data_IF_421677387349
#
_entry.id   IF_421677387349
#
_cell.length_a   1.000
_cell.length_b   1.000
_cell.length_c   1.000
_cell.angle_alpha   90.00
_cell.angle_beta   90.00
_cell.angle_gamma   90.00
#
_symmetry.space_group_name_H-M   'P 1'
#
loop_
_entity.id
_entity.type
_entity.pdbx_description
1 polymer ?
#
# COMPACT_ATOMS: atom_id res chain seq x y z
N UNK A 1 -24.66 5.85 8.36
CA UNK A 1 -24.45 4.36 7.63
C UNK A 1 -23.87 3.57 8.76
N UNK A 2 -24.40 2.94 10.07
CA UNK A 2 -23.68 2.12 10.87
C UNK A 2 -23.39 0.52 10.94
N UNK A 3 -23.99 0.24 9.70
CA UNK A 3 -23.16 -1.02 8.54
C UNK A 3 -22.12 -1.10 7.74
N UNK A 4 -21.82 -0.19 7.25
CA UNK A 4 -20.95 -0.22 5.98
C UNK A 4 -20.04 -0.25 6.38
N UNK A 5 -19.62 -1.93 5.96
CA UNK A 5 -18.32 -2.70 5.96
C UNK A 5 -17.51 -2.48 4.63
N UNK A 6 -18.13 -2.13 3.56
CA UNK A 6 -17.05 -2.03 2.40
C UNK A 6 -17.51 -0.67 1.33
N UNK A 7 -16.36 0.08 1.40
CA UNK A 7 -16.43 1.15 0.58
C UNK A 7 -15.87 1.45 -0.39
N UNK A 8 -16.31 1.49 -1.57
CA UNK A 8 -15.53 1.94 -3.29
C UNK A 8 -15.33 3.44 -3.77
N UNK A 9 -14.45 4.21 -3.83
CA UNK A 9 -14.06 5.05 -4.39
C UNK A 9 -13.67 4.75 -5.35
N UNK A 10 -13.99 5.38 -7.32
CA UNK A 10 -13.39 5.18 -7.78
C UNK A 10 -13.41 6.26 -8.88
N UNK A 11 -12.59 6.64 -9.56
CA UNK A 11 -12.48 7.91 -10.75
C UNK A 11 -12.90 9.29 -9.94
N UNK A 12 -12.67 9.59 -9.16
CA UNK A 12 -12.62 10.91 -8.10
C UNK A 12 -11.55 11.63 -8.19
N UNK A 13 -11.69 13.14 -8.22
CA UNK A 13 -10.90 14.12 -8.48
C UNK A 13 -11.11 14.76 -6.59
N UNK A 14 -10.80 13.87 -5.92
CA UNK A 14 -10.64 14.46 -4.44
C UNK A 14 -9.33 14.29 -3.92
N UNK A 15 -8.71 15.48 -3.06
CA UNK A 15 -8.09 15.64 -2.88
C UNK A 15 -7.24 14.73 -1.49
N UNK A 16 -8.38 14.77 -0.62
CA UNK A 16 -7.94 14.14 0.58
C UNK A 16 -9.51 12.80 0.78
N UNK A 17 -9.90 12.35 1.94
CA UNK A 17 -11.00 11.81 1.84
C UNK A 17 -11.53 12.36 2.78
N UNK A 18 -13.08 12.54 2.62
CA UNK A 18 -13.91 12.92 3.58
C UNK A 18 -13.31 12.51 4.77
N UNK A 19 -13.00 13.64 5.98
CA UNK A 19 -13.09 13.63 7.80
C UNK A 19 -13.95 12.62 8.48
N UNK A 20 -15.34 12.84 7.81
CA UNK A 20 -16.30 12.12 8.12
C UNK A 20 -16.23 10.65 7.85
N UNK A 21 -15.21 10.31 6.60
CA UNK A 21 -15.59 8.68 6.70
C UNK A 21 -14.47 7.94 7.43
N UNK A 22 -13.04 8.76 7.89
CA UNK A 22 -12.07 8.40 8.73
C UNK A 22 -12.49 8.63 10.52
N UNK A 23 -13.69 8.63 10.51
CA UNK A 23 -14.52 8.75 11.40
C UNK A 23 -13.90 7.59 12.63
N UNK A 24 -13.62 7.53 13.83
CA UNK A 24 -13.22 6.41 14.41
C UNK A 24 -14.58 5.71 15.17
N UNK A 25 -15.63 6.52 14.90
CA UNK A 25 -17.33 6.01 15.34
C UNK A 25 -17.93 4.84 14.40
N UNK A 26 -17.13 4.81 13.38
CA UNK A 26 -17.38 4.08 12.04
C UNK A 26 -16.58 2.36 11.71
N UNK A 27 -17.34 1.84 13.25
CA UNK A 27 -16.46 0.64 13.92
C UNK A 27 -17.06 -0.32 12.16
N UNK A 28 -17.92 -0.57 11.63
CA UNK A 28 -18.20 -1.31 11.01
C UNK A 28 -17.19 -1.31 9.61
N UNK A 29 -16.47 -0.28 8.58
CA UNK A 29 -16.08 -0.39 7.78
C UNK A 29 -14.64 -1.01 8.18
N UNK A 30 -14.55 -2.23 7.31
CA UNK A 30 -13.49 -3.23 7.41
C UNK A 30 -12.67 -2.75 6.22
N UNK A 31 -13.12 -2.92 4.69
CA UNK A 31 -12.62 -2.71 3.40
C UNK A 31 -12.70 -1.30 2.42
N UNK A 32 -11.51 -1.16 2.24
CA UNK A 32 -11.42 0.41 1.21
C UNK A 32 -10.91 -0.07 0.39
N UNK A 33 -11.66 0.47 -0.77
CA UNK A 33 -11.33 0.13 -2.08
C UNK A 33 -10.97 1.91 -2.84
N UNK A 34 -10.09 2.36 -3.22
CA UNK A 34 -9.48 3.32 -4.08
C UNK A 34 -8.93 3.74 -5.11
N UNK A 35 -9.70 3.61 -6.20
CA UNK A 35 -9.30 3.45 -7.75
C UNK A 35 -9.54 5.06 -8.62
N UNK A 36 -8.35 4.95 -9.62
CA UNK A 36 -8.15 6.29 -10.00
C UNK A 36 -8.26 7.04 -9.36
N UNK A 37 -8.15 7.57 -8.39
CA UNK A 37 -8.03 8.94 -7.40
C UNK A 37 -7.19 9.65 -7.45
N UNK A 38 -6.93 10.39 -8.93
CA UNK A 38 -5.56 11.10 -9.40
C UNK A 38 -5.26 11.79 -8.89
N UNK A 39 -6.40 13.00 -7.82
CA UNK A 39 -5.53 13.74 -6.44
C UNK A 39 -5.42 13.60 -5.19
N UNK A 40 -5.88 12.33 -4.34
CA UNK A 40 -5.51 11.96 -3.60
C UNK A 40 -4.12 11.70 -3.21
N UNK A 41 -3.91 12.73 -1.81
CA UNK A 41 -2.62 12.60 -1.42
C UNK A 41 -2.32 12.14 -0.39
N UNK A 42 -3.68 11.70 0.63
CA UNK A 42 -3.42 10.62 2.03
C UNK A 42 -4.52 9.80 2.47
N UNK A 43 -4.07 8.93 2.79
CA UNK A 43 -5.57 8.41 3.33
C UNK A 43 -5.07 7.99 4.74
N UNK A 44 -5.60 8.09 5.35
CA UNK A 44 -5.02 8.32 6.83
C UNK A 44 -6.32 8.31 7.99
N UNK A 45 -6.41 8.24 8.76
CA UNK A 45 -7.43 7.35 10.16
C UNK A 45 -8.48 6.61 10.26
N UNK A 46 -7.97 5.71 8.91
CA UNK A 46 -8.91 4.76 8.91
C UNK A 46 -8.67 3.28 10.31
N UNK A 47 -9.15 3.70 11.06
CA UNK A 47 -8.71 2.71 12.11
C UNK A 47 -9.83 1.20 12.48
N UNK A 48 -10.95 1.01 12.31
CA UNK A 48 -11.50 0.02 11.86
C UNK A 48 -11.34 -0.70 10.43
N UNK A 49 -10.58 -0.45 9.69
CA UNK A 49 -10.29 -1.20 8.02
C UNK A 49 -9.22 -1.90 8.57
N UNK A 50 -9.55 -3.04 7.92
CA UNK A 50 -8.64 -4.26 7.97
C UNK A 50 -7.73 -4.65 6.37
N UNK A 51 -8.38 -4.33 5.52
CA UNK A 51 -8.08 -4.04 4.07
C UNK A 51 -8.11 -2.98 3.42
N UNK A 52 -7.12 -2.42 2.59
CA UNK A 52 -6.75 -1.40 1.84
C UNK A 52 -6.28 -1.86 0.41
N UNK A 53 -7.57 -1.74 -0.50
CA UNK A 53 -6.85 -1.88 -1.92
C UNK A 53 -6.69 -0.39 -3.06
N UNK A 54 -5.36 -0.09 -2.84
CA UNK A 54 -5.21 0.85 -3.92
C UNK A 54 -5.01 1.02 -5.62
N UNK A 55 -5.44 1.16 -6.02
CA UNK A 55 -4.76 1.61 -7.67
C UNK A 55 -5.22 2.72 -8.44
N UNK A 56 -4.46 2.69 -9.01
CA UNK A 56 -3.70 3.83 -10.05
C UNK A 56 -4.37 5.73 -9.10
N UNK A 57 -3.80 5.40 -7.85
CA UNK A 57 -3.68 6.86 -7.41
C UNK A 57 -2.26 7.31 -7.72
N UNK A 58 -1.84 7.98 -8.58
CA UNK A 58 -0.64 8.40 -8.94
C UNK A 58 0.08 9.59 -7.73
N UNK A 59 -0.63 10.79 -7.15
CA UNK A 59 -0.30 11.64 -6.33
C UNK A 59 -0.30 10.78 -4.75
N UNK A 60 -0.88 9.51 -4.13
CA UNK A 60 -1.05 9.47 -2.90
C UNK A 60 0.34 9.35 -2.74
N UNK A 61 0.85 10.11 -1.35
CA UNK A 61 1.84 10.22 -0.42
C UNK A 61 2.29 8.99 0.44
N UNK A 62 1.14 9.27 1.39
CA UNK A 62 0.86 8.87 2.44
C UNK A 62 0.12 7.67 3.03
N UNK A 63 0.09 7.20 3.76
CA UNK A 63 -0.66 5.90 4.60
C UNK A 63 -0.29 5.65 5.36
N UNK A 64 -1.14 6.20 6.54
CA UNK A 64 -1.02 6.41 8.24
C UNK A 64 -2.28 6.06 9.12
N UNK A 65 -1.84 5.36 10.23
CA UNK A 65 -3.10 5.22 11.28
C UNK A 65 -3.98 4.66 10.74
N UNK A 66 -4.08 3.33 10.28
CA UNK A 66 -4.58 2.19 9.75
C UNK A 66 -4.23 1.14 10.59
N UNK A 67 -4.43 1.83 12.32
CA UNK A 67 -3.90 0.68 12.90
C UNK A 67 -4.75 -1.14 12.75
N UNK A 68 -5.72 -1.69 12.70
CA UNK A 68 -5.83 -2.55 12.10
C UNK A 68 -5.70 -3.00 11.04
N UNK A 69 -5.41 -2.97 10.08
CA UNK A 69 -4.62 -2.85 8.86
C UNK A 69 -4.05 -4.37 8.17
N UNK A 70 -4.39 -5.47 8.26
CA UNK A 70 -4.02 -6.76 7.73
C UNK A 70 -3.00 -6.69 6.39
N UNK A 71 -3.88 -6.53 5.47
CA UNK A 71 -3.51 -6.27 4.47
C UNK A 71 -3.80 -5.11 3.13
N UNK A 72 -2.44 -4.67 2.84
CA UNK A 72 -2.70 -3.74 1.76
C UNK A 72 -2.16 -4.48 0.26
N UNK A 73 -2.95 -3.72 -0.08
CA UNK A 73 -2.58 -3.80 -1.95
C UNK A 73 -2.41 -2.32 -2.83
N UNK A 74 -0.91 -1.83 -3.15
CA UNK A 74 -0.98 -0.52 -3.61
C UNK A 74 -0.03 -0.97 -5.24
N UNK A 75 -1.08 -0.77 -6.31
CA UNK A 75 -0.83 -0.72 -7.60
C UNK A 75 -0.79 0.71 -8.41
N UNK A 76 -0.10 0.79 -9.15
CA UNK A 76 0.35 2.03 -10.02
C UNK A 76 0.38 3.04 -9.22
N UNK A 77 0.94 3.10 -7.95
CA UNK A 77 1.02 4.54 -7.08
C UNK A 77 2.37 4.75 -7.18
N UNK A 78 3.46 5.52 -8.13
CA UNK A 78 4.51 5.11 -7.96
C UNK A 78 5.32 5.92 -6.52
N UNK A 79 4.14 6.94 -6.06
CA UNK A 79 4.68 8.19 -5.20
C UNK A 79 4.19 7.86 -3.81
N UNK A 80 3.81 6.80 -3.30
CA UNK A 80 3.46 6.19 -2.14
C UNK A 80 4.94 6.26 -1.11
N UNK A 81 5.02 7.26 -0.25
CA UNK A 81 6.26 7.31 0.32
C UNK A 81 6.15 7.17 1.90
N UNK A 82 5.42 6.98 2.47
CA UNK A 82 4.93 6.89 3.56
C UNK A 82 4.10 5.89 4.00
N UNK A 83 4.53 4.73 5.12
CA UNK A 83 3.20 3.68 5.40
C UNK A 83 3.83 3.71 6.55
N UNK A 84 2.74 4.32 7.38
CA UNK A 84 2.97 4.07 9.43
C UNK A 84 1.78 3.75 9.70
N UNK A 85 2.01 3.26 11.28
CA UNK A 85 0.71 3.20 11.97
C UNK A 85 -0.12 2.15 11.41
N UNK A 86 0.50 0.92 10.82
CA UNK A 86 -0.07 0.37 10.73
C UNK A 86 0.53 -1.21 11.07
N UNK A 87 0.87 -1.64 12.54
CA UNK A 87 1.29 -2.73 13.41
C UNK A 87 0.72 -3.90 13.28
N UNK A 88 -0.21 -3.76 12.73
CA UNK A 88 -1.06 -5.40 12.45
C UNK A 88 -0.92 -6.07 10.76
N UNK A 89 -0.34 -4.98 9.99
CA UNK A 89 0.00 -5.60 9.03
C UNK A 89 0.95 -7.19 8.62
N UNK A 90 0.34 -7.77 7.65
CA UNK A 90 0.21 -9.28 7.82
C UNK A 90 0.47 -9.01 6.24
N UNK A 91 0.00 -8.77 5.32
CA UNK A 91 0.29 -8.98 3.69
C UNK A 91 0.08 -7.55 2.84
N UNK A 92 1.30 -6.97 2.48
CA UNK A 92 1.61 -6.27 1.51
C UNK A 92 1.87 -6.52 0.02
N UNK A 93 1.09 -6.21 -0.37
CA UNK A 93 1.21 -6.48 -2.25
C UNK A 93 1.68 -5.03 -3.22
N UNK A 94 2.73 -5.15 -3.54
CA UNK A 94 3.01 -3.84 -4.27
C UNK A 94 3.38 -4.23 -6.00
N UNK A 95 2.83 -3.43 -6.62
CA UNK A 95 2.73 -4.09 -8.10
C UNK A 95 3.17 -2.51 -9.22
N UNK A 96 4.17 -2.20 -9.75
CA UNK A 96 3.99 -1.53 -10.29
C UNK A 96 5.07 -1.69 -11.57
N UNK A 97 5.10 -1.62 -12.95
CA UNK A 97 6.05 -1.78 -13.87
C UNK A 97 7.23 -0.59 -14.07
N UNK A 98 6.93 0.19 -13.50
CA UNK A 98 7.80 1.55 -13.69
C UNK A 98 8.44 1.77 -12.30
N UNK A 99 8.32 0.86 -11.40
CA UNK A 99 8.77 0.74 -10.52
C UNK A 99 10.67 0.09 -10.64
N UNK A 100 11.37 1.24 -10.47
CA UNK A 100 12.99 1.05 -10.30
C UNK A 100 13.85 0.71 -9.00
N UNK A 101 13.01 1.48 -7.97
CA UNK A 101 13.74 1.57 -6.73
C UNK A 101 12.27 0.77 -5.73
N UNK A 102 12.75 0.18 -4.70
CA UNK A 102 11.77 -0.05 -3.75
C UNK A 102 11.21 1.32 -2.83
N UNK A 103 10.38 1.22 -2.40
CA UNK A 103 10.04 2.12 -1.21
C UNK A 103 10.49 2.42 0.03
N UNK A 104 10.78 3.95 0.08
CA UNK A 104 11.47 3.80 1.23
C UNK A 104 11.12 3.92 2.64
N UNK A 105 9.55 3.15 2.77
CA UNK A 105 9.04 2.90 4.31
C UNK A 105 9.51 1.13 4.20
N UNK A 106 9.35 0.33 3.29
CA UNK A 106 9.75 -1.02 3.31
C UNK A 106 10.42 -1.27 4.63
N UNK A 107 12.06 -1.12 4.97
CA UNK A 107 12.30 -0.63 6.17
C UNK A 107 11.46 -0.69 7.26
N UNK A 108 10.60 0.27 7.52
CA UNK A 108 9.90 0.27 8.89
C UNK A 108 8.79 -0.28 8.75
N UNK A 109 8.19 -1.39 7.81
CA UNK A 109 7.02 -2.87 7.91
C UNK A 109 7.54 -3.63 8.23
N UNK A 110 7.13 -4.60 8.51
CA UNK A 110 7.33 -6.39 8.95
C UNK A 110 6.11 -6.98 8.39
N UNK A 111 5.22 -6.79 7.32
CA UNK A 111 4.72 -8.02 6.81
C UNK A 111 5.35 -9.32 7.30
N UNK A 112 4.31 -10.84 7.29
CA UNK A 112 4.52 -11.50 7.16
C UNK A 112 5.07 -11.92 5.75
N UNK A 113 4.31 -11.58 5.00
CA UNK A 113 3.92 -11.99 4.00
C UNK A 113 4.08 -10.42 2.62
N UNK A 114 5.17 -10.61 1.36
CA UNK A 114 5.37 -9.44 0.54
C UNK A 114 5.30 -10.18 -0.74
N UNK A 115 4.05 -9.19 -1.27
CA UNK A 115 4.24 -9.66 -2.80
C UNK A 115 4.89 -8.38 -4.22
N UNK A 116 5.78 -8.90 -4.81
CA UNK A 116 6.25 -7.64 -5.29
C UNK A 116 5.98 -8.14 -7.11
N UNK A 117 4.97 -7.04 -7.57
CA UNK A 117 5.81 -7.31 -9.20
C UNK A 117 6.10 -5.69 -10.05
N UNK A 118 7.18 -5.49 -10.29
CA UNK A 118 8.29 -4.50 -10.12
C UNK A 118 8.63 -4.57 -11.81
N UNK A 119 9.08 -3.12 -12.07
CA UNK A 119 10.35 -3.66 -13.29
C UNK A 119 11.33 -4.38 -13.38
N UNK A 120 11.57 -5.09 -14.42
CA UNK A 120 12.67 -6.27 -15.00
C UNK A 120 14.16 -5.58 -14.22
N UNK A 121 14.27 -4.26 -14.28
CA UNK A 121 15.41 -3.59 -13.82
C UNK A 121 15.74 -4.17 -12.26
N UNK A 122 14.44 -3.83 -11.52
CA UNK A 122 14.49 -3.67 -9.78
C UNK A 122 14.50 -5.45 -9.66
N UNK A 123 13.40 -5.97 -10.13
CA UNK A 123 13.64 -7.26 -10.02
C UNK A 123 15.28 -8.14 -10.23
N UNK A 124 16.22 -7.67 -11.38
CA UNK A 124 17.55 -7.82 -11.57
C UNK A 124 18.28 -7.89 -10.79
N UNK A 125 18.07 -6.42 -10.05
CA UNK A 125 18.52 -5.75 -8.98
C UNK A 125 18.46 -6.86 -7.48
N UNK A 126 17.04 -7.70 -7.46
CA UNK A 126 16.50 -8.09 -6.20
C UNK A 126 17.31 -9.55 -6.21
N UNK A 127 17.66 -9.50 -7.43
CA UNK A 127 17.53 -11.34 -7.65
C UNK A 127 19.23 -11.19 -7.64
N UNK A 128 19.88 -10.83 -7.09
CA UNK A 128 21.28 -10.68 -6.48
C UNK A 128 21.22 -10.10 -4.81
N UNK A 129 20.79 -11.56 -4.08
CA UNK A 129 21.07 -11.42 -2.76
C UNK A 129 22.21 -10.57 -2.07
N UNK A 130 22.16 -9.81 -0.99
CA UNK A 130 23.04 -9.70 -0.33
C UNK A 130 23.78 -8.36 -0.71
N UNK A 131 23.93 -7.98 -2.09
CA UNK A 131 24.81 -6.85 -2.40
C UNK A 131 24.09 -5.32 -2.95
N UNK A 132 22.46 -5.97 -3.33
CA UNK A 132 22.11 -4.40 -3.57
C UNK A 132 21.34 -3.98 -2.19
N UNK A 133 21.34 -2.62 -2.47
CA UNK A 133 21.12 -1.43 -1.46
C UNK A 133 19.28 -1.72 -1.09
N UNK A 134 18.73 -2.08 -2.45
CA UNK A 134 17.28 -2.67 -2.51
C UNK A 134 17.13 -3.93 -1.83
N UNK A 135 17.86 -5.03 -2.06
CA UNK A 135 17.37 -6.22 -1.27
C UNK A 135 17.70 -5.83 0.41
N UNK A 136 18.38 -5.14 0.61
CA UNK A 136 18.26 -4.92 2.34
C UNK A 136 16.88 -4.13 2.63
N UNK A 137 16.18 -3.29 2.03
CA UNK A 137 14.94 -2.72 2.31
C UNK A 137 13.88 -3.83 2.63
N UNK A 138 14.10 -5.24 2.50
CA UNK A 138 13.24 -6.45 2.15
C UNK A 138 13.64 -7.33 2.97
N UNK A 139 15.11 -7.59 3.17
CA UNK A 139 15.87 -8.82 3.80
C UNK A 139 15.20 -9.40 4.91
N UNK A 140 14.75 -8.36 5.88
CA UNK A 140 13.68 -8.53 7.17
C UNK A 140 12.70 -9.80 6.69
N UNK A 141 12.11 -9.38 5.65
CA UNK A 141 10.28 -9.88 5.30
C UNK A 141 10.97 -11.61 4.87
N UNK A 142 10.05 -12.95 5.90
CA UNK A 142 11.09 -13.86 5.96
C UNK A 142 10.06 -14.56 4.40
N UNK A 143 8.56 -14.47 4.09
CA UNK A 143 8.21 -14.59 2.70
C UNK A 143 8.03 -13.79 1.97
N UNK A 144 7.80 -14.42 0.56
CA UNK A 144 7.29 -12.86 -0.67
C UNK A 144 7.81 -14.07 -1.62
N UNK A 145 7.34 -13.27 -2.73
CA UNK A 145 6.84 -13.83 -4.31
C UNK A 145 7.25 -12.30 -4.82
N UNK A 146 8.59 -12.50 -5.42
CA UNK A 146 9.19 -11.36 -6.64
C UNK A 146 9.24 -11.59 -7.86
N UNK A 147 8.50 -11.24 -8.69
CA UNK A 147 8.57 -11.01 -10.16
C UNK A 147 8.41 -9.79 -10.51
N UNK A 148 9.14 -10.09 -12.12
CA UNK A 148 8.76 -8.63 -13.03
C UNK A 148 7.59 -8.76 -13.55
N UNK A 149 6.89 -7.57 -14.04
CA UNK A 149 6.09 -7.56 -14.92
C UNK A 149 6.58 -7.64 -16.65
N UNK A 150 5.83 -8.69 -17.17
CA UNK A 150 6.30 -8.73 -18.91
C UNK A 150 5.24 -8.16 -19.89
N UNK A 151 5.99 -7.13 -20.26
CA UNK A 151 5.52 -6.04 -21.19
C UNK A 151 4.72 -6.51 -22.58
#
# INVERSE_FOLDING_TARGET
>A
MPYLERLYIENCKLRCLPPGLANNKRHALRELYLYGITNLASVENFTSVVKLDVFDCPKLKRINDLFMLHKIRVVRCPNVEVLEGVPALDSLVLQDATMEALPGYLPGVNPRYLKLRCSKKLWESLSSPGTSAEWNKISHIRKGDIHYIQG
#
